data_IF_000750131772
#
_entry.id   IF_000750131772
#
_cell.length_a   1.000
_cell.length_b   1.000
_cell.length_c   1.000
_cell.angle_alpha   90.00
_cell.angle_beta   90.00
_cell.angle_gamma   90.00
#
_symmetry.space_group_name_H-M   'P 1'
#
loop_
_entity.id
_entity.type
_entity.pdbx_description
1 polymer ?
#
# COMPACT_ATOMS: atom_id res chain seq x y z
N UNK A 1 26.25 -6.05 10.69
CA UNK A 1 24.92 -5.60 10.99
C UNK A 1 24.02 -6.03 9.52
N UNK A 2 22.45 -6.10 9.90
CA UNK A 2 21.90 -6.32 8.98
C UNK A 2 22.03 -5.55 7.90
N UNK A 3 21.97 -5.89 6.15
CA UNK A 3 22.00 -5.04 5.18
C UNK A 3 20.53 -4.69 5.05
N UNK A 4 20.41 -3.49 5.59
CA UNK A 4 19.16 -2.38 5.31
C UNK A 4 19.75 -2.43 3.71
N UNK A 5 17.93 -2.84 2.48
CA UNK A 5 18.18 -2.56 1.43
C UNK A 5 18.39 -0.91 1.46
N UNK A 6 18.17 -0.38 2.73
CA UNK A 6 18.27 0.88 2.45
C UNK A 6 19.54 2.05 3.08
N UNK A 7 20.47 0.98 3.23
CA UNK A 7 21.64 1.18 3.54
C UNK A 7 21.89 2.91 2.99
N UNK A 8 22.34 3.51 4.09
CA UNK A 8 22.34 5.26 3.69
C UNK A 8 24.46 5.27 3.37
N UNK A 9 24.70 3.66 3.23
CA UNK A 9 26.33 3.94 2.96
C UNK A 9 26.67 3.50 1.85
N UNK A 10 26.76 5.01 1.01
CA UNK A 10 27.97 4.22 -0.50
C UNK A 10 27.46 3.01 -1.33
N UNK A 11 26.56 2.22 -1.12
CA UNK A 11 26.04 1.19 -2.04
C UNK A 11 24.73 1.23 -3.15
N UNK A 12 25.10 1.07 -3.88
CA UNK A 12 23.77 0.98 -4.85
C UNK A 12 22.65 0.81 -4.68
N UNK A 13 21.87 2.06 -4.32
CA UNK A 13 20.76 1.70 -3.66
C UNK A 13 19.30 0.95 -5.06
N UNK A 14 18.57 0.82 -4.27
CA UNK A 14 17.32 0.56 -5.24
C UNK A 14 16.72 1.74 -6.24
N UNK A 15 17.37 3.15 -5.47
CA UNK A 15 16.92 4.21 -6.96
C UNK A 15 17.62 4.18 -7.85
N UNK A 16 19.34 3.90 -7.58
CA UNK A 16 20.98 3.84 -8.54
C UNK A 16 20.22 2.55 -9.27
N UNK A 17 19.99 1.58 -9.31
CA UNK A 17 19.23 0.41 -10.08
C UNK A 17 18.20 0.54 -10.86
N UNK A 18 17.34 1.46 -10.70
CA UNK A 18 16.27 2.02 -11.41
C UNK A 18 16.07 2.96 -12.36
N UNK A 19 17.53 4.11 -12.26
CA UNK A 19 17.87 4.88 -13.13
C UNK A 19 18.61 4.01 -14.09
N UNK A 20 19.49 3.14 -13.97
CA UNK A 20 20.40 2.65 -14.88
C UNK A 20 19.45 1.52 -15.67
N UNK A 21 18.95 0.41 -15.01
CA UNK A 21 17.86 -0.58 -15.76
C UNK A 21 16.41 0.14 -16.90
N UNK A 22 16.11 0.90 -16.09
CA UNK A 22 14.49 1.78 -16.30
C UNK A 22 14.96 2.76 -17.26
N UNK A 23 16.20 3.21 -17.75
CA UNK A 23 16.93 4.31 -18.82
C UNK A 23 15.91 4.04 -19.98
N UNK A 24 16.23 2.71 -20.46
CA UNK A 24 15.82 2.15 -21.73
C UNK A 24 14.03 2.36 -22.26
N UNK A 25 12.94 2.51 -20.92
CA UNK A 25 11.39 2.32 -21.17
C UNK A 25 11.63 4.01 -21.99
N UNK A 26 10.37 3.71 -22.70
CA UNK A 26 10.05 5.24 -24.00
C UNK A 26 9.16 5.56 -23.13
N UNK A 27 9.74 7.33 -23.07
CA UNK A 27 9.17 8.37 -22.38
C UNK A 27 8.82 7.98 -20.83
N UNK A 28 10.21 7.49 -20.15
CA UNK A 28 9.66 7.40 -19.03
C UNK A 28 10.14 8.45 -17.60
N UNK A 29 9.74 8.65 -16.89
CA UNK A 29 9.75 9.92 -15.62
C UNK A 29 11.55 9.83 -14.80
N UNK A 30 12.35 8.88 -15.28
CA UNK A 30 13.47 8.87 -14.60
C UNK A 30 14.15 10.14 -14.13
N UNK A 31 14.74 10.53 -15.38
CA UNK A 31 15.39 12.21 -15.31
C UNK A 31 14.34 13.23 -14.62
N UNK A 32 12.76 13.17 -15.00
CA UNK A 32 11.71 14.22 -14.25
C UNK A 32 12.37 13.71 -12.95
N UNK A 33 12.07 12.88 -12.09
CA UNK A 33 12.43 12.37 -10.93
C UNK A 33 13.89 13.11 -10.37
N UNK A 34 14.84 12.94 -11.14
CA UNK A 34 16.01 12.99 -10.56
C UNK A 34 16.38 14.89 -10.57
N UNK A 35 15.75 15.53 -11.57
CA UNK A 35 15.51 16.81 -11.46
C UNK A 35 14.94 17.40 -10.45
N UNK A 36 13.89 16.77 -9.74
CA UNK A 36 13.09 17.37 -8.66
C UNK A 36 13.73 17.78 -7.25
N UNK A 37 13.63 19.57 -7.63
CA UNK A 37 14.44 19.73 -6.29
C UNK A 37 14.03 19.63 -5.09
N UNK A 38 12.83 19.15 -4.59
CA UNK A 38 12.23 19.12 -3.16
C UNK A 38 12.33 17.39 -2.88
N UNK A 39 12.63 16.62 -3.50
CA UNK A 39 13.28 15.24 -3.33
C UNK A 39 14.96 14.90 -3.66
N UNK A 40 15.85 15.35 -2.70
CA UNK A 40 17.29 15.33 -2.16
C UNK A 40 17.77 13.91 -2.85
N UNK A 41 17.20 13.20 -1.49
CA UNK A 41 17.65 11.55 -1.34
C UNK A 41 17.18 10.64 -2.23
N UNK A 42 17.99 9.53 -2.57
CA UNK A 42 17.61 8.36 -3.34
C UNK A 42 16.72 7.72 -2.53
N UNK A 43 16.25 7.13 -2.02
CA UNK A 43 15.00 6.83 -0.97
C UNK A 43 14.06 7.92 -1.08
N UNK A 44 14.14 9.15 -1.34
CA UNK A 44 13.08 9.65 -1.68
C UNK A 44 12.68 9.67 -3.15
N UNK A 45 13.49 9.99 -3.79
CA UNK A 45 13.58 9.41 -5.64
C UNK A 45 12.94 8.18 -6.18
N UNK A 46 13.71 6.60 -4.91
CA UNK A 46 12.79 5.78 -5.30
C UNK A 46 11.26 5.48 -5.27
N UNK A 47 11.05 6.29 -4.33
CA UNK A 47 9.57 6.38 -3.51
C UNK A 47 8.81 7.26 -4.43
N UNK A 48 9.06 8.77 -4.79
CA UNK A 48 8.55 9.45 -6.02
C UNK A 48 8.40 7.89 -6.85
N UNK A 49 9.25 7.76 -7.55
CA UNK A 49 9.38 6.65 -9.22
C UNK A 49 8.19 6.16 -8.75
N UNK A 50 7.84 5.41 -7.41
CA UNK A 50 6.82 4.23 -7.54
C UNK A 50 5.52 4.78 -7.39
N UNK A 51 5.30 5.64 -6.90
CA UNK A 51 4.07 6.77 -7.13
C UNK A 51 3.83 7.31 -8.53
N UNK A 52 4.89 7.96 -9.42
CA UNK A 52 5.01 8.28 -11.12
C UNK A 52 4.44 7.09 -11.64
N UNK A 53 5.12 5.70 -11.57
CA UNK A 53 5.15 4.77 -12.34
C UNK A 53 3.53 4.10 -12.06
N UNK A 54 2.66 4.34 -10.85
CA UNK A 54 1.68 3.45 -10.45
C UNK A 54 0.67 4.37 -11.25
N UNK A 55 0.77 5.85 -11.08
CA UNK A 55 0.28 6.80 -11.55
C UNK A 55 -0.40 6.61 -13.14
N UNK A 56 1.18 6.39 -13.92
CA UNK A 56 1.60 6.17 -15.15
C UNK A 56 0.52 4.80 -15.70
N UNK A 57 0.29 3.61 -14.49
CA UNK A 57 -0.13 2.64 -15.01
C UNK A 57 0.57 2.10 -15.94
N UNK A 58 2.08 2.01 -15.45
CA UNK A 58 3.44 1.17 -16.43
C UNK A 58 4.36 0.52 -15.31
N UNK A 59 3.99 0.46 -14.24
CA UNK A 59 4.98 -0.08 -13.22
C UNK A 59 5.28 -1.98 -14.05
N UNK A 60 4.53 -2.30 -14.51
CA UNK A 60 5.01 -4.07 -15.02
C UNK A 60 6.04 -3.58 -16.23
N UNK A 61 5.57 -2.71 -16.85
CA UNK A 61 6.62 -2.47 -18.11
C UNK A 61 7.87 -1.89 -17.46
N UNK A 62 7.99 -0.74 -16.31
CA UNK A 62 9.24 -0.55 -15.73
C UNK A 62 10.03 -1.96 -15.62
N UNK A 63 9.47 -2.70 -14.45
CA UNK A 63 10.37 -4.35 -13.95
C UNK A 63 10.38 -5.45 -15.26
N UNK A 64 9.39 -5.06 -16.02
CA UNK A 64 10.20 -5.95 -17.24
C UNK A 64 11.00 -5.29 -18.03
N UNK A 65 11.41 -4.53 -18.10
CA UNK A 65 12.00 -3.80 -19.28
C UNK A 65 13.49 -3.68 -18.19
N UNK A 66 13.41 -3.76 -16.66
CA UNK A 66 14.80 -3.62 -15.88
C UNK A 66 15.49 -5.22 -15.98
N UNK A 67 14.19 -6.39 -15.83
CA UNK A 67 14.58 -7.35 -15.79
C UNK A 67 15.33 -8.07 -17.47
N UNK A 68 15.23 -7.53 -17.88
CA UNK A 68 15.31 -8.04 -19.42
C UNK A 68 16.99 -7.38 -19.50
N UNK A 69 17.61 -6.42 -18.55
CA UNK A 69 18.91 -6.02 -18.57
C UNK A 69 19.59 -6.84 -17.25
N UNK A 70 19.98 -7.85 -18.09
CA UNK A 70 20.19 -9.10 -16.94
C UNK A 70 21.36 -8.67 -16.27
N UNK A 71 22.94 -8.20 -17.24
CA UNK A 71 23.87 -7.46 -16.93
C UNK A 71 23.71 -6.46 -15.33
N UNK A 72 22.84 -5.46 -15.69
CA UNK A 72 22.19 -4.72 -14.88
C UNK A 72 22.05 -5.28 -13.61
N UNK A 73 20.75 -6.08 -13.75
CA UNK A 73 20.14 -6.97 -12.16
C UNK A 73 21.28 -7.64 -11.40
N UNK A 74 22.25 -7.98 -12.75
CA UNK A 74 23.19 -8.94 -11.73
C UNK A 74 24.13 -8.07 -10.95
N UNK A 75 24.17 -6.56 -11.06
CA UNK A 75 25.31 -5.89 -10.52
C UNK A 75 24.47 -5.52 -9.12
N UNK A 76 23.05 -5.28 -9.06
CA UNK A 76 22.54 -4.76 -7.85
C UNK A 76 22.02 -5.78 -6.94
N UNK A 77 22.19 -7.00 -7.37
CA UNK A 77 21.07 -8.08 -6.68
C UNK A 77 21.85 -9.24 -6.11
N UNK A 78 22.07 -10.23 -5.06
CA UNK A 78 22.31 -11.15 -4.64
C UNK A 78 21.64 -12.49 -5.36
N UNK A 79 23.03 -13.31 -5.68
CA UNK A 79 22.14 -14.60 -6.28
C UNK A 79 20.79 -15.19 -5.80
N UNK A 80 20.70 -14.70 -4.40
CA UNK A 80 18.88 -15.19 -3.66
C UNK A 80 18.31 -14.43 -4.21
N UNK A 81 18.43 -13.23 -4.31
CA UNK A 81 17.12 -12.08 -4.77
C UNK A 81 16.32 -12.54 -5.87
N UNK A 82 14.86 -12.21 -5.28
CA UNK A 82 13.60 -12.33 -6.29
C UNK A 82 13.49 -12.23 -7.81
N UNK A 83 14.88 -10.76 -7.90
CA UNK A 83 14.67 -9.91 -8.82
C UNK A 83 16.20 -11.12 -10.37
N UNK A 84 16.56 -11.89 -9.50
CA UNK A 84 17.53 -13.19 -10.41
C UNK A 84 16.66 -14.17 -10.45
N UNK A 85 15.62 -14.78 -9.99
CA UNK A 85 15.46 -16.01 -10.13
C UNK A 85 14.02 -15.89 -11.10
N UNK A 86 13.54 -17.47 -11.01
CA UNK A 86 12.68 -17.30 -11.90
C UNK A 86 10.67 -17.02 -10.93
N UNK A 87 10.69 -16.64 -9.75
CA UNK A 87 9.77 -15.76 -9.66
C UNK A 87 9.32 -14.10 -9.27
N UNK A 88 10.79 -13.93 -10.53
CA UNK A 88 10.71 -12.63 -11.24
C UNK A 88 9.69 -12.60 -12.03
N UNK A 89 8.86 -13.50 -13.05
CA UNK A 89 8.06 -13.51 -13.67
C UNK A 89 6.84 -13.47 -13.15
N UNK A 90 6.14 -14.32 -12.27
CA UNK A 90 5.15 -14.04 -11.44
C UNK A 90 5.27 -12.64 -10.94
N UNK A 91 6.29 -12.05 -10.24
CA UNK A 91 6.13 -10.61 -9.61
C UNK A 91 5.37 -9.84 -10.47
N UNK A 92 6.21 -9.79 -12.18
CA UNK A 92 5.91 -9.04 -13.16
C UNK A 92 4.57 -9.19 -13.26
N UNK A 93 4.09 -10.38 -13.24
CA UNK A 93 2.52 -11.06 -13.94
C UNK A 93 1.78 -10.25 -12.98
N UNK A 94 1.65 -9.96 -11.48
CA UNK A 94 1.30 -9.68 -10.56
C UNK A 94 0.89 -8.18 -11.07
N UNK A 95 2.26 -7.70 -11.00
CA UNK A 95 2.44 -6.38 -11.49
C UNK A 95 1.43 -5.52 -12.89
N UNK A 96 1.15 -6.76 -13.68
CA UNK A 96 -0.12 -5.81 -14.25
C UNK A 96 -1.35 -5.32 -13.96
N UNK A 97 -2.06 -6.80 -12.77
CA UNK A 97 -3.30 -6.16 -12.41
C UNK A 97 -3.07 -4.93 -11.94
N UNK A 98 -1.79 -3.87 -11.17
CA UNK A 98 -1.92 -2.73 -10.82
C UNK A 98 -2.30 -1.48 -12.07
N UNK A 99 -2.30 -2.11 -13.06
CA UNK A 99 -3.03 -1.12 -14.49
C UNK A 99 -3.97 -0.98 -14.34
N UNK A 100 -4.90 -1.80 -13.79
CA UNK A 100 -6.55 -1.78 -13.61
C UNK A 100 -7.00 -0.66 -12.42
N UNK A 101 -5.88 -0.11 -11.69
CA UNK A 101 -6.11 0.52 -10.57
C UNK A 101 -6.03 2.24 -10.75
N UNK A 102 -6.47 3.10 -10.60
CA UNK A 102 -6.28 5.02 -10.84
C UNK A 102 -6.03 5.19 -9.58
N UNK A 103 -4.75 5.37 -9.77
CA UNK A 103 -4.04 5.72 -8.78
C UNK A 103 -3.84 7.24 -8.59
N UNK A 104 -4.05 8.03 -7.35
CA UNK A 104 -3.68 9.67 -7.86
C UNK A 104 -3.08 9.53 -6.32
N UNK A 105 -1.51 10.13 -6.18
CA UNK A 105 -0.82 10.60 -5.51
C UNK A 105 -0.30 11.78 -5.55
N UNK A 106 0.10 12.28 -4.19
CA UNK A 106 0.69 13.79 -3.70
C UNK A 106 2.13 13.56 -3.89
N UNK A 107 3.03 13.98 -4.67
CA UNK A 107 4.30 14.04 -4.46
C UNK A 107 4.98 15.65 -4.00
N UNK A 108 4.17 16.48 -3.73
CA UNK A 108 3.93 17.64 -3.03
C UNK A 108 3.76 17.68 -1.58
N UNK A 109 4.44 17.94 -0.78
CA UNK A 109 4.73 18.14 1.14
C UNK A 109 4.26 16.80 1.62
N UNK A 110 4.81 15.37 0.94
CA UNK A 110 4.79 14.24 1.73
C UNK A 110 6.88 13.99 2.33
N UNK A 111 6.89 13.35 3.14
CA UNK A 111 8.11 13.02 4.00
C UNK A 111 8.04 11.66 3.00
N UNK A 112 8.80 11.59 1.53
CA UNK A 112 9.14 10.67 0.73
C UNK A 112 10.61 10.22 1.35
N UNK A 113 11.10 11.06 2.27
CA UNK A 113 12.42 10.22 2.81
C UNK A 113 12.10 9.40 3.89
N UNK A 114 11.05 8.93 4.00
CA UNK A 114 10.88 7.89 5.06
C UNK A 114 10.61 7.88 6.31
N UNK A 115 10.84 9.41 6.91
CA UNK A 115 11.46 9.38 8.45
C UNK A 115 9.96 9.38 9.44
N UNK A 116 8.40 9.76 8.53
CA UNK A 116 7.59 9.84 9.50
C UNK A 116 6.59 8.01 9.62
N UNK A 117 6.45 7.78 10.16
CA UNK A 117 5.82 6.51 9.59
C UNK A 117 4.58 6.68 9.02
N UNK A 118 4.47 5.87 8.05
CA UNK A 118 2.68 5.61 7.46
C UNK A 118 1.79 5.34 7.91
N UNK A 119 0.94 5.41 8.51
CA UNK A 119 -0.47 5.15 9.46
C UNK A 119 -1.97 5.01 8.05
N UNK A 120 -2.34 3.48 7.97
CA UNK A 120 -3.13 3.44 6.98
C UNK A 120 -4.14 3.88 8.23
N UNK A 121 -5.24 4.84 8.31
CA UNK A 121 -6.16 4.89 8.51
C UNK A 121 -7.79 3.79 7.93
N UNK A 122 -8.37 3.23 8.72
CA UNK A 122 -8.89 2.04 8.01
C UNK A 122 -10.41 2.76 8.57
N UNK A 123 -10.44 3.20 9.04
CA UNK A 123 -11.83 3.82 9.92
C UNK A 123 -12.77 4.55 9.04
N UNK A 124 -12.28 4.66 7.68
CA UNK A 124 -13.64 5.49 6.45
C UNK A 124 -14.22 4.12 6.15
N UNK A 125 -13.62 2.85 5.88
CA UNK A 125 -13.53 2.03 5.23
C UNK A 125 -14.30 0.84 6.30
N UNK A 126 -14.08 0.60 7.25
CA UNK A 126 -14.74 0.28 8.68
C UNK A 126 -16.64 0.31 8.28
N UNK A 127 -17.58 0.31 7.69
CA UNK A 127 -18.81 -0.06 8.05
C UNK A 127 -19.35 -0.86 8.97
N UNK A 128 -19.77 -0.30 10.45
CA UNK A 128 -20.63 -1.28 11.10
C UNK A 128 -21.58 -1.38 10.89
N UNK A 129 -22.08 -2.14 9.72
CA UNK A 129 -23.24 -3.03 9.84
C UNK A 129 -23.99 -4.15 10.84
N UNK A 130 -24.61 -3.46 11.75
CA UNK A 130 -25.32 -4.17 12.90
C UNK A 130 -26.71 -4.53 12.52
N UNK A 131 -27.18 -5.52 11.33
CA UNK A 131 -28.19 -6.02 10.75
C UNK A 131 -28.58 -6.80 11.90
N UNK A 132 -29.35 -6.47 12.81
CA UNK A 132 -30.16 -6.97 13.90
C UNK A 132 -31.79 -7.08 12.94
N UNK A 133 -31.82 -8.59 12.16
CA UNK A 133 -32.24 -8.98 11.24
C UNK A 133 -32.74 -10.81 11.95
N UNK A 134 -32.22 -10.73 13.42
CA UNK A 134 -32.48 -12.39 13.57
C UNK A 134 -33.11 -11.47 14.97
N UNK A 135 -34.35 -12.65 15.61
CA UNK A 135 -34.99 -12.42 16.20
C UNK A 135 -36.59 -11.43 16.05
N UNK A 136 -37.72 -11.68 15.16
CA UNK A 136 -38.89 -11.33 15.60
C UNK A 136 -39.99 -12.58 14.76
N UNK A 137 -39.32 -14.02 15.01
CA UNK A 137 -40.55 -14.38 14.58
C UNK A 137 -40.62 -15.58 15.64
N UNK A 138 -40.34 -15.76 17.29
CA UNK A 138 -40.25 -16.42 17.83
C UNK A 138 -41.75 -16.15 18.83
N UNK A 139 -41.85 -15.04 19.17
CA UNK A 139 -42.92 -15.18 20.47
C UNK A 139 -44.69 -14.99 19.87
N UNK A 140 -44.52 -15.13 18.71
CA UNK A 140 -46.53 -15.78 18.28
C UNK A 140 -47.28 -17.12 19.23
N UNK A 141 -46.35 -17.86 19.82
CA UNK A 141 -47.02 -18.76 20.24
C UNK A 141 -47.46 -19.23 22.02
N UNK A 142 -46.83 -18.43 22.46
CA UNK A 142 -47.41 -18.00 23.86
C UNK A 142 -47.60 -16.43 24.05
N UNK A 143 -48.77 -16.36 24.16
CA UNK A 143 -49.52 -16.20 25.72
C UNK A 143 -51.12 -15.70 25.65
N UNK A 144 -52.16 -16.94 25.32
CA UNK A 144 -53.56 -16.54 26.55
C UNK A 144 -53.32 -15.93 27.82
N UNK A 145 -53.81 -14.87 27.82
CA UNK A 145 -54.13 -14.21 29.20
C UNK A 145 -53.67 -13.07 29.93
N UNK A 146 -53.98 -11.70 29.87
CA UNK A 146 -54.14 -11.14 30.89
C UNK A 146 -53.41 -9.83 31.96
N UNK A 147 -53.94 -8.52 30.90
CA UNK A 147 -53.75 -7.63 32.32
C UNK A 147 -52.41 -6.66 32.52
N UNK A 148 -52.89 -5.64 32.05
CA UNK A 148 -52.27 -4.18 32.99
C UNK A 148 -51.55 -3.62 33.49
N UNK A 149 -51.03 -2.42 33.03
CA UNK A 149 -50.07 -1.37 33.87
C UNK A 149 -48.74 -1.23 33.65
N UNK A 150 -48.17 -0.68 32.78
CA UNK A 150 -47.65 1.17 33.02
C UNK A 150 -45.68 1.23 33.12
N UNK A 151 -45.09 1.55 32.24
CA UNK A 151 -43.62 1.67 32.45
C UNK A 151 -42.83 0.84 32.12
N UNK A 152 -42.43 0.81 30.95
CA UNK A 152 -40.96 0.29 30.46
C UNK A 152 -40.35 1.26 29.75
N UNK A 153 -39.66 2.29 30.17
CA UNK A 153 -38.34 3.21 29.90
C UNK A 153 -37.37 1.84 29.54
N UNK A 154 -36.55 1.78 28.18
CA UNK A 154 -35.83 1.03 28.01
C UNK A 154 -34.32 1.72 28.94
N UNK A 155 -34.31 1.07 29.84
CA UNK A 155 -32.63 2.32 30.35
C UNK A 155 -31.84 0.80 29.27
N UNK A 156 -30.93 1.83 28.65
CA UNK A 156 -29.73 1.00 27.89
C UNK A 156 -28.62 1.57 28.68
N UNK A 157 -27.74 0.77 29.29
CA UNK A 157 -26.57 1.71 30.16
C UNK A 157 -25.40 1.33 29.40
N UNK A 158 -25.67 2.26 28.14
CA UNK A 158 -24.07 2.65 27.21
C UNK A 158 -22.92 2.93 28.13
N UNK A 159 -22.49 1.27 27.77
CA UNK A 159 -20.96 1.48 28.81
C UNK A 159 -19.73 1.84 27.75
N UNK A 160 -19.15 2.83 28.04
CA UNK A 160 -17.97 2.90 27.05
C UNK A 160 -17.12 2.49 27.41
N UNK A 161 -16.13 1.71 26.51
CA UNK A 161 -15.10 0.86 25.92
C UNK A 161 -13.76 2.00 26.15
N UNK A 162 -13.53 1.87 27.51
CA UNK A 162 -12.31 3.26 27.92
C UNK A 162 -10.80 1.84 27.65
N UNK A 163 -10.06 2.46 26.74
CA UNK A 163 -9.02 2.04 26.26
C UNK A 163 -8.32 2.46 27.58
N UNK A 164 -7.63 1.30 28.19
CA UNK A 164 -6.48 1.40 29.54
C UNK A 164 -5.04 2.10 28.50
N UNK A 165 -4.90 2.85 29.17
CA UNK A 165 -3.08 3.59 28.47
C UNK A 165 -2.31 2.56 28.64
#
# INVERSE_FOLDING_TARGET
>A
GPVSWFSSDGQRGFWDYIRLACSKVPNNCVSSIENMENISTARAKGRAWIRVALMEKRMSEYITTALRDTRTTRRFYDSGAIMLREEATVLTGMLIGLSAIDFSFCLKGEVLDGKTPVVIDYTPYLKFTQSYDYLTDEEERHSAESSTSEDNSPEHPYLPLVTDE
#
